data_IF_712375133863
#
_entry.id   IF_712375133863
#
_cell.length_a   1.000
_cell.length_b   1.000
_cell.length_c   1.000
_cell.angle_alpha   90.00
_cell.angle_beta   90.00
_cell.angle_gamma   90.00
#
_symmetry.space_group_name_H-M   'P 1'
#
loop_
_entity.id
_entity.type
_entity.pdbx_description
1 polymer ?
#
# COMPACT_ATOMS: atom_id res chain seq x y z
N UNK A 1 43.75 15.02 -64.62
CA UNK A 1 43.22 16.35 -65.75
C UNK A 1 42.64 15.95 -66.20
N UNK A 2 41.52 16.45 -66.20
CA UNK A 2 39.99 16.51 -67.27
C UNK A 2 39.54 14.90 -67.66
N UNK A 3 38.28 14.75 -66.66
CA UNK A 3 36.68 14.87 -67.47
C UNK A 3 36.62 14.36 -68.72
N UNK A 4 35.55 13.37 -69.78
CA UNK A 4 34.33 13.79 -69.29
C UNK A 4 33.84 12.19 -69.93
N UNK A 5 32.47 11.88 -68.95
CA UNK A 5 31.12 11.77 -69.95
C UNK A 5 31.20 10.76 -70.61
N UNK A 6 29.95 9.73 -70.31
CA UNK A 6 29.32 9.05 -71.63
C UNK A 6 28.15 9.05 -70.89
N UNK A 7 26.78 9.10 -72.21
CA UNK A 7 25.31 9.68 -71.77
C UNK A 7 24.61 7.85 -72.16
N UNK A 8 23.22 7.39 -71.67
CA UNK A 8 22.92 6.59 -71.59
C UNK A 8 21.97 5.96 -72.51
N UNK A 9 22.02 4.49 -72.28
CA UNK A 9 20.87 3.51 -73.83
C UNK A 9 19.20 3.39 -72.47
N UNK A 10 18.88 3.86 -73.94
CA UNK A 10 17.07 3.51 -73.98
C UNK A 10 17.08 1.83 -73.40
N UNK A 11 16.02 1.75 -72.64
CA UNK A 11 14.56 1.13 -73.12
C UNK A 11 13.77 0.09 -72.93
N UNK A 12 12.93 0.23 -71.86
CA UNK A 12 12.03 -0.27 -71.25
C UNK A 12 12.05 -2.27 -70.71
N UNK A 13 11.68 -2.10 -70.07
CA UNK A 13 10.95 -3.54 -69.48
C UNK A 13 10.02 -3.57 -68.93
N UNK A 14 8.64 -3.37 -68.87
CA UNK A 14 7.50 -3.40 -68.23
C UNK A 14 7.59 -4.50 -66.28
N UNK A 15 7.28 -4.06 -65.31
CA UNK A 15 6.93 -4.93 -64.19
C UNK A 15 5.92 -3.78 -63.56
N UNK A 16 5.07 -4.65 -63.78
CA UNK A 16 3.61 -3.80 -63.07
C UNK A 16 3.93 -4.70 -61.55
N UNK A 17 4.23 -4.15 -60.48
CA UNK A 17 4.22 -4.27 -59.15
C UNK A 17 2.87 -4.00 -58.52
N UNK A 18 2.48 -5.25 -58.08
CA UNK A 18 1.08 -5.42 -57.22
C UNK A 18 1.77 -5.09 -55.94
N UNK A 19 1.60 -4.07 -55.68
CA UNK A 19 2.17 -3.91 -53.73
C UNK A 19 0.64 -4.87 -53.67
N UNK A 20 0.83 -5.72 -52.62
CA UNK A 20 0.15 -6.61 -51.54
C UNK A 20 0.82 -5.63 -50.39
N UNK A 21 -0.30 -4.34 -50.13
CA UNK A 21 -0.44 -3.96 -48.42
C UNK A 21 -0.51 -5.16 -47.73
N UNK A 22 0.25 -6.04 -46.60
CA UNK A 22 -0.66 -6.56 -46.03
C UNK A 22 -0.87 -5.72 -45.00
N UNK A 23 -1.88 -5.33 -44.44
CA UNK A 23 -2.90 -4.55 -42.99
C UNK A 23 -2.22 -5.79 -42.21
N UNK A 24 -1.56 -5.26 -41.33
CA UNK A 24 -1.18 -5.75 -40.08
C UNK A 24 -2.63 -5.16 -39.11
N UNK A 25 -3.16 -6.11 -38.77
CA UNK A 25 -4.29 -5.96 -38.05
C UNK A 25 -3.39 -6.04 -36.41
N UNK A 26 -2.65 -5.14 -36.24
CA UNK A 26 -2.48 -5.04 -34.86
C UNK A 26 -4.03 -5.46 -33.94
N UNK A 27 -4.56 -6.06 -33.58
CA UNK A 27 -5.44 -6.24 -32.20
C UNK A 27 -4.30 -5.23 -30.89
N UNK A 28 -4.97 -4.49 -30.84
CA UNK A 28 -4.40 -3.48 -30.02
C UNK A 28 -5.32 -4.20 -28.67
N UNK A 29 -5.06 -4.47 -27.96
CA UNK A 29 -5.23 -5.08 -26.64
C UNK A 29 -5.28 -4.01 -25.58
N UNK A 30 -6.58 -2.97 -25.63
CA UNK A 30 -6.70 -1.59 -24.79
C UNK A 30 -6.47 -2.32 -23.52
N UNK A 31 -5.62 -1.94 -22.67
CA UNK A 31 -5.48 -2.49 -21.10
C UNK A 31 -6.62 -1.67 -21.01
N UNK A 32 -7.44 -2.75 -19.53
CA UNK A 32 -8.57 -2.27 -19.10
C UNK A 32 -7.74 -1.19 -18.30
N UNK A 33 -8.97 -0.13 -18.07
CA UNK A 33 -8.41 0.75 -17.21
C UNK A 33 -8.84 0.69 -15.63
N UNK A 34 -7.18 0.80 -14.80
CA UNK A 34 -7.92 0.77 -13.42
C UNK A 34 -9.06 1.61 -12.56
N UNK A 35 -10.14 0.85 -12.19
CA UNK A 35 -11.08 1.36 -11.42
C UNK A 35 -10.00 2.48 -10.40
N UNK A 36 -11.23 3.33 -10.59
CA UNK A 36 -10.61 4.33 -9.09
C UNK A 36 -11.85 4.75 -8.36
N UNK A 37 -11.63 4.92 -6.68
CA UNK A 37 -12.47 5.46 -6.29
C UNK A 37 -11.60 6.83 -5.30
N UNK A 38 -12.62 7.44 -4.53
CA UNK A 38 -12.66 8.07 -3.22
C UNK A 38 -12.99 8.08 -2.02
N UNK A 39 -12.36 7.87 -0.86
CA UNK A 39 -12.81 7.88 0.17
C UNK A 39 -12.21 8.97 0.65
N UNK A 40 -12.51 9.92 1.64
CA UNK A 40 -12.92 11.24 2.52
C UNK A 40 -13.28 11.11 3.89
N UNK A 41 -12.09 10.87 4.51
CA UNK A 41 -12.01 11.37 6.46
C UNK A 41 -11.73 12.87 6.62
N UNK A 42 -12.71 13.21 7.30
CA UNK A 42 -12.90 14.51 7.89
C UNK A 42 -13.19 14.72 9.21
N UNK A 43 -13.23 15.85 10.11
CA UNK A 43 -13.62 16.14 10.99
C UNK A 43 -15.51 16.28 10.92
N UNK A 44 -15.79 16.26 9.71
CA UNK A 44 -17.16 16.27 8.84
C UNK A 44 -17.93 14.67 8.78
N UNK A 45 -16.69 13.63 8.92
CA UNK A 45 -17.18 12.26 8.83
C UNK A 45 -16.22 11.48 7.83
N UNK A 46 -16.85 10.66 7.47
CA UNK A 46 -16.47 9.67 6.54
C UNK A 46 -17.13 9.23 5.75
N UNK A 47 -16.37 9.08 4.20
CA UNK A 47 -17.51 8.88 3.28
C UNK A 47 -16.89 7.68 2.08
N UNK A 48 -17.28 6.53 1.88
CA UNK A 48 -17.43 5.52 1.04
C UNK A 48 -17.85 5.78 -0.98
N UNK A 49 -17.30 4.90 -1.76
CA UNK A 49 -18.52 4.82 -2.65
C UNK A 49 -19.55 3.84 -2.03
N UNK A 50 -20.83 3.89 -2.53
CA UNK A 50 -21.72 2.74 -2.45
C UNK A 50 -21.33 1.46 -2.75
N UNK A 51 -20.86 1.23 -4.02
CA UNK A 51 -20.20 0.11 -4.06
C UNK A 51 -19.55 0.10 -5.68
N UNK A 52 -18.37 -0.85 -5.61
CA UNK A 52 -16.89 -1.30 -6.13
C UNK A 52 -16.89 -2.44 -6.91
N UNK A 53 -16.45 -2.11 -8.06
CA UNK A 53 -16.29 -3.74 -8.79
C UNK A 53 -15.00 -4.82 -8.19
N UNK A 54 -14.63 -6.04 -7.91
CA UNK A 54 -13.53 -6.27 -7.29
C UNK A 54 -12.80 -6.34 -8.39
N UNK A 55 -11.17 -6.77 -8.06
CA UNK A 55 -9.88 -6.96 -8.11
C UNK A 55 -9.06 -5.61 -8.59
N UNK A 56 -7.62 -5.33 -8.94
CA UNK A 56 -7.42 -4.01 -8.86
C UNK A 56 -7.82 -3.30 -9.10
N UNK A 57 -8.04 -2.05 -8.01
CA UNK A 57 -9.17 -0.27 -7.77
C UNK A 57 -8.16 0.07 -6.87
N UNK A 58 -8.00 1.31 -7.66
CA UNK A 58 -6.82 2.74 -6.94
C UNK A 58 -8.28 3.13 -6.34
N UNK A 59 -7.61 3.58 -4.66
CA UNK A 59 -8.60 4.78 -4.30
C UNK A 59 -7.13 6.16 -3.63
N UNK A 60 -7.97 6.66 -3.69
CA UNK A 60 -7.81 8.31 -3.22
C UNK A 60 -7.98 8.20 -2.30
N UNK A 61 -7.22 8.02 -0.91
CA UNK A 61 -7.50 8.62 0.56
C UNK A 61 -7.66 9.84 0.56
N UNK A 62 -8.72 10.84 0.96
CA UNK A 62 -8.74 12.07 1.41
C UNK A 62 -8.69 12.59 2.76
N UNK A 63 -7.57 12.44 3.43
CA UNK A 63 -7.28 12.49 5.30
C UNK A 63 -6.91 13.58 5.75
N UNK A 64 -7.87 14.10 6.42
CA UNK A 64 -7.30 15.01 7.61
C UNK A 64 -6.88 14.68 8.50
N UNK A 65 -5.91 16.20 9.09
CA UNK A 65 -5.01 15.57 10.48
C UNK A 65 -5.56 14.88 11.45
N UNK A 66 -5.14 14.07 11.98
CA UNK A 66 -5.06 12.77 12.91
C UNK A 66 -5.87 12.00 13.21
N UNK A 67 -6.48 11.39 11.38
CA UNK A 67 -7.04 10.30 10.91
C UNK A 67 -6.32 9.02 10.78
N UNK A 68 -6.79 8.36 10.97
CA UNK A 68 -6.04 7.00 10.41
C UNK A 68 -6.46 6.08 9.98
N UNK A 69 -7.38 6.09 9.01
CA UNK A 69 -8.49 5.20 8.09
C UNK A 69 -7.47 3.69 7.70
N UNK A 70 -8.39 2.43 8.18
CA UNK A 70 -8.23 1.29 8.28
C UNK A 70 -8.96 0.68 6.93
N UNK A 71 -8.99 0.32 5.56
CA UNK A 71 -9.29 -0.48 4.81
C UNK A 71 -9.98 -1.90 5.38
N UNK A 72 -10.81 -2.51 5.39
CA UNK A 72 -11.29 -3.73 6.01
C UNK A 72 -12.45 -4.37 5.39
N UNK A 73 -12.43 -5.91 5.49
CA UNK A 73 -13.53 -6.72 4.52
C UNK A 73 -13.80 -7.40 5.48
N UNK A 74 -15.39 -7.48 5.95
CA UNK A 74 -15.99 -8.65 6.51
C UNK A 74 -15.70 -9.80 6.42
N UNK A 75 -15.55 -10.79 7.10
CA UNK A 75 -15.16 -12.20 6.84
C UNK A 75 -16.47 -12.55 6.66
N UNK A 76 -15.88 -14.31 6.20
CA UNK A 76 -16.96 -14.98 5.52
C UNK A 76 -18.52 -15.18 6.72
N UNK A 77 -19.27 -14.55 6.00
CA UNK A 77 -20.77 -14.88 6.88
C UNK A 77 -20.82 -14.08 8.26
N UNK A 78 -20.07 -13.21 7.78
CA UNK A 78 -20.31 -11.87 8.79
C UNK A 78 -20.84 -11.15 8.75
N UNK A 79 -22.04 -10.54 9.25
CA UNK A 79 -22.85 -9.16 8.89
C UNK A 79 -22.49 -8.26 9.11
N UNK A 80 -23.07 -7.00 9.05
CA UNK A 80 -22.37 -5.54 9.48
C UNK A 80 -23.21 -5.55 10.39
N UNK A 81 -24.20 -6.13 11.03
CA UNK A 81 -24.98 -5.89 12.20
C UNK A 81 -23.88 -6.42 13.35
N UNK A 82 -23.43 -7.64 13.12
CA UNK A 82 -22.92 -8.56 14.23
C UNK A 82 -21.37 -7.71 14.77
N UNK A 83 -20.94 -7.28 13.14
CA UNK A 83 -19.67 -6.41 13.29
C UNK A 83 -20.00 -5.74 14.36
N UNK A 84 -20.87 -4.48 13.61
CA UNK A 84 -21.32 -2.82 14.63
C UNK A 84 -21.94 -3.57 16.16
N UNK A 85 -22.59 -5.03 16.30
CA UNK A 85 -23.10 -5.13 18.17
C UNK A 85 -21.62 -5.34 18.70
N UNK A 86 -20.37 -5.98 18.11
CA UNK A 86 -19.41 -6.54 18.36
C UNK A 86 -18.50 -4.79 18.82
N UNK A 87 -18.34 -3.87 17.97
CA UNK A 87 -17.55 -3.09 17.55
C UNK A 87 -17.97 -1.83 18.57
N UNK A 88 -19.02 -1.71 18.82
CA UNK A 88 -19.56 -0.98 19.70
C UNK A 88 -19.71 -1.78 21.58
N UNK A 89 -19.62 -2.64 21.24
CA UNK A 89 -19.10 -3.36 23.07
C UNK A 89 -17.80 -3.18 23.16
N UNK A 90 -16.64 -3.59 22.20
CA UNK A 90 -15.13 -3.29 22.37
C UNK A 90 -15.16 -3.34 21.10
N UNK A 91 -14.27 -2.16 20.09
CA UNK A 91 -13.63 -2.08 18.96
C UNK A 91 -12.73 -2.86 18.66
N UNK A 92 -11.92 -3.51 19.66
CA UNK A 92 -10.77 -4.25 19.51
C UNK A 92 -11.15 -6.10 19.50
N UNK A 93 -12.31 -6.42 19.84
CA UNK A 93 -12.98 -7.31 19.53
C UNK A 93 -13.49 -7.77 18.22
N UNK A 94 -13.80 -6.37 17.51
CA UNK A 94 -14.53 -6.36 16.17
C UNK A 94 -13.45 -7.05 15.49
N UNK A 95 -12.00 -6.46 15.41
CA UNK A 95 -11.18 -6.46 14.55
C UNK A 95 -10.95 -8.05 13.87
N UNK A 96 -11.22 -8.80 14.76
CA UNK A 96 -12.05 -10.45 14.47
C UNK A 96 -12.73 -10.96 13.74
N UNK A 97 -13.33 -10.03 13.48
CA UNK A 97 -14.95 -10.20 12.50
C UNK A 97 -14.26 -9.76 10.96
N UNK A 98 -13.24 -8.78 10.89
CA UNK A 98 -12.67 -8.49 9.91
C UNK A 98 -11.37 -8.89 9.11
N UNK A 99 -11.22 -9.10 8.28
CA UNK A 99 -9.72 -9.20 7.18
C UNK A 99 -9.07 -7.36 6.87
N UNK A 100 -8.18 -7.05 7.75
CA UNK A 100 -7.50 -5.98 7.05
C UNK A 100 -6.68 -5.92 5.82
N UNK A 101 -7.06 -5.19 5.42
CA UNK A 101 -5.66 -5.07 3.91
C UNK A 101 -4.97 -4.25 3.81
N UNK A 102 -4.36 -3.75 5.04
CA UNK A 102 -3.65 -2.67 5.33
C UNK A 102 -4.18 -1.39 4.95
N UNK A 103 -3.12 -0.32 4.17
CA UNK A 103 -3.45 1.19 3.74
C UNK A 103 -2.54 2.14 4.48
N UNK A 104 -2.55 3.52 4.24
CA UNK A 104 -1.07 4.37 4.94
C UNK A 104 -0.88 4.64 3.66
N UNK A 105 0.74 5.18 3.98
CA UNK A 105 1.54 6.18 2.89
C UNK A 105 2.39 6.82 4.11
N UNK A 106 2.59 8.51 3.51
CA UNK A 106 3.59 9.15 4.44
C UNK A 106 2.63 10.16 5.38
N UNK A 107 3.40 10.04 6.35
CA UNK A 107 2.44 10.77 7.74
C UNK A 107 2.15 12.46 7.44
N UNK A 108 2.84 12.78 6.48
CA UNK A 108 2.97 14.23 6.09
C UNK A 108 1.75 14.87 5.26
N UNK A 109 1.41 13.51 4.49
CA UNK A 109 0.38 13.49 3.44
C UNK A 109 -0.89 13.73 4.08
N UNK A 110 -1.71 14.60 3.34
CA UNK A 110 -3.18 14.85 3.62
C UNK A 110 -3.70 14.09 2.61
N UNK A 111 -3.14 12.96 1.56
CA UNK A 111 -3.74 12.51 0.42
C UNK A 111 -2.72 11.41 0.08
N UNK A 112 -3.32 10.24 -0.04
CA UNK A 112 -2.69 9.09 -0.24
C UNK A 112 -3.14 8.19 -1.02
N UNK A 113 -2.50 7.78 -2.28
CA UNK A 113 -2.94 6.76 -2.97
C UNK A 113 -2.65 5.45 -2.53
N UNK A 114 -3.58 4.45 -2.52
CA UNK A 114 -3.31 3.06 -2.28
C UNK A 114 -4.67 2.27 -3.62
N UNK A 115 -3.52 1.25 -4.04
CA UNK A 115 -4.13 0.64 -5.05
C UNK A 115 -4.78 -1.15 -4.06
N UNK A 116 -5.50 -1.35 -4.00
CA UNK A 116 -6.21 -2.34 -3.73
C UNK A 116 -6.21 -3.76 -4.58
N UNK A 117 -6.03 -5.13 -4.36
CA UNK A 117 -6.41 -6.52 -4.87
C UNK A 117 -8.00 -6.56 -4.28
N UNK A 118 -9.22 -5.92 -4.40
CA UNK A 118 -10.61 -6.51 -3.57
C UNK A 118 -11.29 -7.43 -4.08
N UNK A 119 -11.48 -8.41 -2.86
CA UNK A 119 -12.11 -9.43 -2.99
C UNK A 119 -13.31 -9.03 -2.58
N UNK A 120 -14.53 -9.35 -3.54
CA UNK A 120 -16.04 -9.60 -3.82
C UNK A 120 -16.51 -9.55 -1.83
N UNK A 121 -17.08 -8.76 -1.52
CA UNK A 121 -17.76 -8.89 -0.29
C UNK A 121 -17.97 -7.40 -0.11
N UNK A 122 -18.80 -7.10 1.51
CA UNK A 122 -18.88 -5.91 2.02
C UNK A 122 -17.45 -5.53 2.70
N UNK A 123 -17.14 -4.18 2.24
CA UNK A 123 -15.71 -3.58 2.93
C UNK A 123 -16.28 -2.83 4.17
N UNK A 124 -15.47 -2.34 4.55
CA UNK A 124 -15.80 -1.10 5.95
C UNK A 124 -14.10 -0.85 6.02
N UNK A 125 -14.51 0.87 6.64
CA UNK A 125 -13.21 1.59 6.31
C UNK A 125 -13.73 1.94 7.95
N UNK A 126 -12.45 1.75 8.51
CA UNK A 126 -12.44 2.24 10.10
C UNK A 126 -11.54 3.56 10.46
N UNK A 127 -11.46 4.31 10.68
CA UNK A 127 -10.79 5.61 11.40
C UNK A 127 -11.13 5.54 12.68
N UNK A 128 -9.34 4.97 13.55
CA UNK A 128 -9.30 4.75 14.75
C UNK A 128 -8.84 6.05 15.68
N UNK A 129 -9.31 6.98 14.89
CA UNK A 129 -8.93 8.32 15.66
C UNK A 129 -10.44 8.61 16.56
N UNK A 130 -10.39 8.68 17.80
CA UNK A 130 -11.29 8.88 19.10
C UNK A 130 -12.03 7.93 19.32
N UNK A 131 -12.80 7.91 20.62
CA UNK A 131 -13.98 7.39 21.38
C UNK A 131 -14.87 6.48 20.38
N UNK A 132 -15.32 7.20 19.45
CA UNK A 132 -16.43 6.55 18.83
C UNK A 132 -15.74 6.48 16.95
N UNK A 133 -15.07 5.45 16.91
CA UNK A 133 -14.43 5.56 15.92
C UNK A 133 -15.34 5.85 14.66
N UNK A 134 -15.05 6.37 13.58
CA UNK A 134 -16.06 6.66 12.06
C UNK A 134 -16.01 5.68 11.65
N UNK A 135 -17.03 4.98 11.05
CA UNK A 135 -17.24 3.27 10.13
C UNK A 135 -18.12 4.07 8.87
N UNK A 136 -17.51 3.20 7.53
CA UNK A 136 -18.42 3.73 6.78
C UNK A 136 -18.25 2.25 5.81
N UNK A 137 -19.71 1.63 4.76
CA UNK A 137 -19.17 0.25 4.57
C UNK A 137 -19.40 0.55 2.85
N UNK A 138 -18.62 0.23 1.81
CA UNK A 138 -19.60 0.00 0.82
C UNK A 138 -19.47 -1.61 0.05
N UNK A 139 -19.73 -1.73 -0.62
CA UNK A 139 -19.94 -3.62 -1.34
C UNK A 139 -19.36 -3.44 -2.44
N UNK A 140 -18.03 -4.71 -2.59
CA UNK A 140 -17.41 -4.98 -4.03
C UNK A 140 -18.18 -6.02 -4.30
N UNK A 141 -18.68 -6.08 -5.20
CA UNK A 141 -19.39 -6.37 -6.09
C UNK A 141 -18.70 -7.34 -7.51
N UNK A 142 -18.52 -8.80 -7.72
CA UNK A 142 -17.85 -9.63 -8.68
C UNK A 142 -17.85 -9.56 -9.50
N UNK A 143 -16.68 -9.42 -10.75
CA UNK A 143 -16.89 -9.28 -11.68
C UNK A 143 -17.20 -9.78 -12.85
N UNK A 144 -17.73 -10.18 -14.17
CA UNK A 144 -17.94 -10.84 -15.17
C UNK A 144 -17.05 -10.32 -16.20
N UNK A 145 -15.33 -10.90 -16.05
CA UNK A 145 -14.80 -11.78 -16.69
C UNK A 145 -13.56 -10.19 -17.41
N UNK A 146 -13.04 -9.29 -17.15
CA UNK A 146 -12.10 -8.33 -17.14
C UNK A 146 -11.90 -7.59 -15.90
N UNK A 147 -10.09 -7.70 -16.18
CA UNK A 147 -9.22 -7.40 -14.78
C UNK A 147 -8.76 -6.10 -14.86
N UNK A 148 -8.36 -5.24 -14.24
CA UNK A 148 -7.25 -4.38 -14.43
C UNK A 148 -5.48 -5.34 -13.87
N UNK A 149 -4.51 -4.67 -14.54
CA UNK A 149 -3.46 -5.30 -13.89
C UNK A 149 -2.80 -4.54 -12.84
N UNK A 150 -2.01 -4.99 -11.67
CA UNK A 150 -1.45 -4.37 -10.66
C UNK A 150 -0.53 -3.73 -10.83
N UNK A 151 -0.14 -2.29 -10.55
CA UNK A 151 0.77 -1.48 -11.14
C UNK A 151 1.79 -2.23 -10.99
N UNK A 152 3.20 -2.35 -11.91
CA UNK A 152 4.85 -2.59 -11.59
C UNK A 152 5.10 -2.35 -10.07
N UNK A 153 5.82 -3.05 -9.34
CA UNK A 153 6.07 -2.34 -8.55
C UNK A 153 8.03 -2.01 -8.21
N UNK A 154 8.45 -1.23 -7.97
CA UNK A 154 9.33 -0.75 -7.59
C UNK A 154 10.42 -1.15 -6.74
N UNK A 155 9.47 -1.43 -5.57
CA UNK A 155 10.18 -2.14 -4.19
C UNK A 155 8.73 -3.28 -3.95
N UNK A 156 9.36 -4.24 -3.16
CA UNK A 156 8.67 -5.07 -2.81
C UNK A 156 9.03 -5.51 -1.05
N UNK A 157 7.82 -5.61 -0.71
CA UNK A 157 7.97 -5.69 0.66
C UNK A 157 6.71 -6.89 1.33
N UNK A 158 7.82 -7.93 1.76
CA UNK A 158 7.25 -8.99 2.31
C UNK A 158 7.18 -9.14 3.86
N UNK A 159 6.23 -8.46 4.17
CA UNK A 159 5.64 -8.90 5.81
C UNK A 159 5.31 -10.46 6.16
N UNK A 160 6.67 -10.75 6.73
CA UNK A 160 6.86 -12.73 6.40
C UNK A 160 7.46 -12.81 7.68
N UNK A 161 6.15 -13.66 9.34
CA UNK A 161 6.51 -13.30 10.33
C UNK A 161 7.43 -12.66 11.00
N UNK A 162 8.33 -12.74 12.05
CA UNK A 162 8.53 -11.61 12.90
C UNK A 162 9.41 -10.75 12.35
N UNK A 163 9.58 -10.46 10.35
CA UNK A 163 10.63 -10.19 10.06
C UNK A 163 9.89 -9.59 8.71
N UNK A 164 10.50 -8.48 7.91
CA UNK A 164 10.45 -7.28 6.87
C UNK A 164 11.34 -8.04 5.85
N UNK A 165 11.20 -8.55 4.65
CA UNK A 165 11.53 -8.93 3.57
C UNK A 165 12.17 -7.96 2.35
N UNK A 166 12.95 -6.66 2.82
CA UNK A 166 12.91 -5.77 2.41
C UNK A 166 14.40 -5.46 1.75
N UNK A 167 14.79 -4.79 0.32
CA UNK A 167 15.80 -4.13 0.22
C UNK A 167 16.88 -3.15 1.13
N UNK A 168 17.88 -3.71 1.38
CA UNK A 168 18.60 -2.94 2.28
C UNK A 168 19.18 -1.54 1.30
N UNK A 169 19.33 -1.60 0.20
CA UNK A 169 18.96 0.09 -0.55
C UNK A 169 18.38 0.28 -1.50
N UNK A 170 18.02 1.37 -2.10
CA UNK A 170 16.74 1.75 -2.69
C UNK A 170 17.07 3.13 -3.17
N UNK A 171 16.95 3.45 -4.64
CA UNK A 171 17.06 4.86 -4.85
C UNK A 171 15.86 6.01 -4.04
N UNK A 172 15.88 6.89 -3.93
CA UNK A 172 15.41 8.50 -3.65
C UNK A 172 14.63 8.39 -4.91
N UNK A 173 13.13 9.08 -4.27
CA UNK A 173 12.03 9.67 -5.59
C UNK A 173 10.90 8.73 -5.28
N UNK A 174 9.99 9.42 -5.90
CA UNK A 174 8.91 8.28 -5.72
C UNK A 174 8.72 6.89 -5.96
N UNK A 175 8.22 6.39 -5.73
CA UNK A 175 8.25 4.50 -5.73
C UNK A 175 7.06 4.12 -5.76
N UNK A 176 6.17 3.01 -6.47
CA UNK A 176 5.36 1.80 -6.33
C UNK A 176 5.90 0.92 -5.21
N UNK A 177 5.64 0.78 -4.06
CA UNK A 177 5.75 0.21 -3.45
C UNK A 177 4.81 -1.29 -3.64
N UNK A 178 5.18 -2.21 -3.77
CA UNK A 178 3.75 -3.83 -3.09
C UNK A 178 4.16 -4.49 -1.74
N UNK A 179 3.34 -4.00 -1.08
CA UNK A 179 3.38 -4.75 0.35
C UNK A 179 2.65 -5.81 0.70
N UNK A 180 3.08 -7.16 0.64
CA UNK A 180 2.28 -8.35 1.03
C UNK A 180 2.58 -8.91 2.29
N UNK A 181 1.40 -9.28 2.74
CA UNK A 181 1.60 -10.39 4.03
C UNK A 181 1.63 -11.52 4.09
N UNK A 182 2.91 -12.26 3.66
CA UNK A 182 3.29 -13.29 3.30
C UNK A 182 3.28 -14.13 5.09
N UNK A 183 2.91 -14.08 5.88
CA UNK A 183 3.21 -14.39 7.26
C UNK A 183 1.73 -15.08 7.92
N UNK A 184 1.85 -15.63 9.15
CA UNK A 184 1.02 -16.02 9.72
C UNK A 184 0.00 -15.01 10.43
N UNK A 185 0.49 -13.96 11.03
CA UNK A 185 -0.21 -13.03 11.76
C UNK A 185 -0.52 -11.48 10.68
N UNK A 186 -1.04 -11.04 11.69
CA UNK A 186 -1.45 -9.28 11.02
C UNK A 186 0.05 -8.52 11.64
N UNK A 187 0.66 -8.02 10.44
CA UNK A 187 1.73 -7.44 10.31
C UNK A 187 1.54 -5.64 9.99
N UNK A 188 2.03 -4.78 10.57
CA UNK A 188 1.98 -3.30 10.20
C UNK A 188 3.47 -2.88 9.54
N UNK A 189 3.88 -1.40 9.41
CA UNK A 189 4.60 -1.11 8.71
C UNK A 189 5.15 0.01 9.54
N UNK A 190 5.92 0.52 9.98
CA UNK A 190 6.25 1.90 10.26
C UNK A 190 7.22 2.06 10.64
N UNK A 191 7.02 3.20 9.35
CA UNK A 191 8.73 3.74 9.09
C UNK A 191 9.33 5.01 9.52
N UNK A 192 10.35 4.97 10.25
CA UNK A 192 10.77 6.21 10.95
C UNK A 192 12.12 6.78 10.81
N UNK A 193 12.61 7.75 11.00
CA UNK A 193 13.93 8.24 10.88
C UNK A 193 14.81 8.34 12.14
N UNK A 194 15.44 7.75 12.23
CA UNK A 194 16.56 7.65 14.12
C UNK A 194 16.64 8.90 14.02
N UNK A 195 17.25 9.68 15.28
CA UNK A 195 18.10 10.86 15.49
C UNK A 195 19.70 10.64 15.36
N UNK A 196 20.43 10.60 14.98
CA UNK A 196 21.62 11.03 15.08
C UNK A 196 22.52 10.30 16.15
N UNK A 197 22.27 9.07 16.15
CA UNK A 197 23.02 8.08 16.84
C UNK A 197 22.14 7.67 17.95
N UNK A 198 21.36 7.12 17.54
CA UNK A 198 19.68 6.54 18.38
C UNK A 198 20.14 5.10 17.61
N UNK A 199 19.78 4.06 17.87
CA UNK A 199 19.59 2.93 17.67
C UNK A 199 18.18 2.25 17.61
N UNK A 200 17.93 0.88 17.42
CA UNK A 200 16.78 0.51 17.06
C UNK A 200 16.51 -0.29 19.05
N UNK A 201 17.85 -0.42 19.88
CA UNK A 201 17.77 -1.12 20.76
C UNK A 201 17.24 0.49 22.14
N UNK A 202 17.32 1.55 21.24
CA UNK A 202 17.24 2.51 22.43
C UNK A 202 15.70 2.57 22.40
N UNK A 203 15.07 2.66 20.92
CA UNK A 203 13.53 2.72 20.92
C UNK A 203 12.79 1.42 21.20
N UNK A 204 13.62 0.11 21.47
CA UNK A 204 13.07 -0.86 22.45
C UNK A 204 13.15 -0.74 23.79
N UNK A 205 14.19 0.30 24.40
CA UNK A 205 14.07 0.56 25.83
C UNK A 205 12.99 1.92 26.55
N UNK A 206 13.19 2.65 25.43
CA UNK A 206 11.79 3.96 25.72
C UNK A 206 10.63 3.35 25.51
N UNK A 207 9.74 2.19 24.47
CA UNK A 207 8.54 1.39 24.37
C UNK A 207 8.44 0.55 25.93
N UNK A 208 9.73 0.05 26.27
CA UNK A 208 9.62 -0.83 27.66
C UNK A 208 9.05 -0.04 28.63
N UNK A 209 10.15 1.49 28.71
CA UNK A 209 9.65 1.81 29.95
C UNK A 209 8.11 2.80 30.18
N UNK A 210 7.43 2.86 28.97
CA UNK A 210 6.39 3.54 28.58
C UNK A 210 4.89 2.43 29.13
N UNK A 211 5.32 0.93 28.61
CA UNK A 211 4.59 -0.15 28.93
C UNK A 211 4.36 -0.50 30.67
N UNK A 212 5.53 -0.63 31.33
CA UNK A 212 5.81 -0.57 32.72
C UNK A 212 5.00 0.89 33.10
N UNK A 213 4.09 1.38 33.16
CA UNK A 213 3.27 2.12 33.43
C UNK A 213 3.92 3.52 33.90
N UNK A 214 4.92 3.74 32.95
CA UNK A 214 6.04 5.32 33.60
C UNK A 214 5.21 6.31 33.01
N UNK A 215 5.16 7.76 33.09
CA UNK A 215 4.93 8.74 32.85
C UNK A 215 5.20 9.13 31.24
N UNK A 216 4.86 9.11 30.40
CA UNK A 216 4.67 9.63 28.81
C UNK A 216 6.07 10.25 28.97
N UNK A 217 7.51 9.99 28.02
CA UNK A 217 8.43 10.63 28.43
C UNK A 217 8.09 12.39 27.85
N UNK A 218 8.68 12.75 28.94
CA UNK A 218 8.61 14.20 28.99
C UNK A 218 9.55 15.33 27.25
N UNK A 219 10.37 14.21 26.87
CA UNK A 219 10.93 14.08 26.09
C UNK A 219 10.58 13.49 24.53
N UNK A 220 10.27 14.40 23.14
CA UNK A 220 9.86 14.12 21.98
C UNK A 220 10.70 12.58 22.00
N UNK A 221 10.06 11.73 21.34
CA UNK A 221 10.80 10.40 21.33
C UNK A 221 12.34 10.58 19.80
N UNK A 222 13.01 9.94 20.44
CA UNK A 222 14.43 10.10 19.69
C UNK A 222 14.21 9.60 18.06
N UNK A 223 13.25 9.73 17.63
CA UNK A 223 12.95 9.24 15.65
C UNK A 223 11.94 10.30 15.62
N UNK A 224 12.15 10.34 14.38
CA UNK A 224 10.66 10.98 13.44
C UNK A 224 9.65 9.91 12.72
N UNK A 225 8.71 10.24 12.52
CA UNK A 225 8.00 9.43 11.82
C UNK A 225 7.73 9.86 10.59
N UNK A 226 7.96 8.57 9.38
CA UNK A 226 7.84 9.07 7.71
C UNK A 226 6.93 8.19 7.23
N UNK A 227 6.74 7.01 7.64
CA UNK A 227 5.39 6.76 6.75
C UNK A 227 4.71 5.70 7.83
N UNK A 228 3.30 5.25 7.81
CA UNK A 228 2.89 4.06 8.51
C UNK A 228 1.86 3.60 7.37
N UNK A 229 2.16 2.17 7.57
CA UNK A 229 1.60 1.26 6.63
C UNK A 229 0.46 0.28 8.00
N UNK A 230 -0.90 0.39 7.85
CA UNK A 230 -1.98 -0.39 9.15
C UNK A 230 -1.78 -1.38 8.75
N UNK A 231 -2.55 -2.08 9.58
CA UNK A 231 -2.38 -3.54 9.73
C UNK A 231 -2.79 -4.19 8.96
N UNK A 232 -2.17 -5.29 8.40
CA UNK A 232 -2.30 -6.46 7.18
C UNK A 232 -2.85 -7.44 7.69
N UNK A 233 -3.69 -8.12 6.95
CA UNK A 233 -4.00 -9.76 7.49
C UNK A 233 -3.21 -10.71 6.26
N UNK A 234 -2.93 -11.88 7.23
CA UNK A 234 -2.15 -13.09 6.36
C UNK A 234 -2.99 -12.66 4.97
N UNK A 235 -2.02 -13.04 3.80
CA UNK A 235 -2.47 -13.23 2.17
C UNK A 235 -2.70 -11.99 1.60
N UNK A 236 -3.07 -11.06 2.08
CA UNK A 236 -3.30 -9.69 1.88
C UNK A 236 -2.38 -8.96 1.33
N UNK A 237 -2.34 -8.03 0.53
CA UNK A 237 -1.57 -6.94 -0.79
C UNK A 237 -2.30 -5.82 -1.06
N UNK A 238 -1.33 -4.87 -1.26
CA UNK A 238 -1.50 -3.37 -1.86
C UNK A 238 -0.50 -2.55 -2.24
N UNK A 239 -0.73 -1.50 -3.24
CA UNK A 239 0.43 -0.80 -3.63
C UNK A 239 0.24 0.62 -3.14
N UNK A 240 1.48 0.95 -2.42
CA UNK A 240 1.41 2.43 -2.35
C UNK A 240 2.58 3.26 -2.65
N UNK A 241 2.09 4.20 -2.96
CA UNK A 241 3.32 5.45 -3.67
C UNK A 241 3.71 5.97 -2.48
N UNK A 242 5.22 5.76 -2.19
CA UNK A 242 6.00 6.24 -1.01
C UNK A 242 7.23 7.00 -1.63
N UNK A 243 7.57 8.69 -1.39
CA UNK A 243 8.22 9.34 -1.73
C UNK A 243 9.92 10.04 -0.53
N UNK A 244 10.43 9.07 -0.79
CA UNK A 244 11.66 9.41 0.23
C UNK A 244 12.81 9.78 0.00
N UNK A 245 13.47 10.81 0.35
CA UNK A 245 14.64 11.22 0.19
C UNK A 245 15.22 10.66 0.91
N UNK A 246 16.89 10.58 0.60
CA UNK A 246 17.78 10.18 0.56
C UNK A 246 17.88 9.91 2.36
N UNK A 247 18.87 8.79 2.34
CA UNK A 247 18.57 8.88 4.26
C UNK A 247 19.03 7.45 4.69
N UNK A 248 18.61 7.01 5.98
CA UNK A 248 18.63 5.96 6.46
C UNK A 248 17.43 5.92 7.25
N UNK A 249 16.75 4.75 7.11
CA UNK A 249 15.02 4.70 8.06
C UNK A 249 15.31 3.02 8.19
N UNK A 250 14.23 3.16 9.05
CA UNK A 250 13.98 1.97 10.10
C UNK A 250 12.62 1.36 10.04
N UNK A 251 12.33 0.39 10.03
CA UNK A 251 11.09 -0.54 9.68
C UNK A 251 10.58 -1.23 10.72
N UNK A 252 9.58 -0.73 11.44
CA UNK A 252 9.28 -1.59 12.65
C UNK A 252 8.32 -1.92 12.58
N UNK A 253 7.46 -3.41 13.51
CA UNK A 253 6.37 -3.88 13.76
C UNK A 253 6.41 -3.52 15.29
N UNK A 254 4.94 -2.75 15.54
CA UNK A 254 4.51 -2.86 17.18
C UNK A 254 3.51 -4.11 17.26
N UNK A 255 3.07 -4.54 16.64
CA UNK A 255 2.30 -5.42 17.09
C UNK A 255 2.13 -6.70 17.60
N UNK A 256 1.01 -6.85 18.88
CA UNK A 256 1.70 -8.22 19.46
C UNK A 256 1.80 -9.51 19.13
N UNK A 257 2.62 -9.83 19.54
CA UNK A 257 2.16 -11.76 19.25
C UNK A 257 0.76 -12.57 19.63
N UNK A 258 0.00 -12.93 18.73
CA UNK A 258 -1.13 -13.14 19.57
C UNK A 258 -0.88 -14.78 20.36
N UNK A 259 0.00 -15.36 20.43
CA UNK A 259 0.61 -16.26 20.98
C UNK A 259 1.25 -16.00 22.87
N UNK A 260 2.41 -14.65 22.77
CA UNK A 260 2.86 -14.39 23.96
C UNK A 260 2.56 -13.24 24.18
N UNK A 261 1.63 -12.36 23.68
CA UNK A 261 1.82 -11.10 23.84
C UNK A 261 2.88 -9.93 23.63
N UNK A 262 3.68 -10.92 23.23
CA UNK A 262 5.03 -9.62 23.62
C UNK A 262 4.82 -9.10 21.79
N UNK A 263 5.56 -7.77 21.86
CA UNK A 263 5.26 -7.20 20.16
C UNK A 263 6.32 -8.03 19.24
N UNK A 264 5.78 -7.71 18.18
CA UNK A 264 6.88 -8.59 17.19
C UNK A 264 8.18 -7.93 16.96
N UNK A 265 8.35 -6.11 17.41
CA UNK A 265 9.87 -5.81 17.73
C UNK A 265 10.02 -5.93 18.59
N UNK A 266 9.92 -6.90 19.46
CA UNK A 266 10.99 -7.84 20.77
C UNK A 266 10.83 -8.99 19.85
N UNK A 267 10.24 -9.68 19.18
CA UNK A 267 10.42 -10.65 18.04
C UNK A 267 11.82 -10.54 17.27
N UNK A 268 12.06 -9.28 16.67
CA UNK A 268 12.97 -8.90 16.22
C UNK A 268 12.91 -8.49 14.66
N UNK A 269 10.93 -8.02 14.33
CA UNK A 269 10.33 -7.78 13.67
C UNK A 269 11.28 -6.40 13.27
N UNK A 270 12.18 -5.86 13.00
CA UNK A 270 12.80 -4.52 12.43
C UNK A 270 14.04 -4.70 11.30
N UNK A 271 13.73 -3.39 10.47
CA UNK A 271 14.51 -4.12 9.59
C UNK A 271 15.36 -2.25 9.02
N UNK A 272 16.44 -2.15 9.14
CA UNK A 272 16.71 -0.67 8.52
C UNK A 272 17.27 -0.91 6.78
N UNK A 273 17.17 0.34 6.06
CA UNK A 273 16.97 0.44 4.64
C UNK A 273 17.48 2.19 4.43
N UNK A 274 18.66 2.09 3.39
CA UNK A 274 19.23 3.08 3.27
C UNK A 274 18.29 3.94 2.01
N UNK A 275 18.25 5.26 1.34
CA UNK A 275 17.71 5.65 0.17
C UNK A 275 18.47 6.32 -0.22
N UNK A 276 19.29 5.86 -1.64
CA UNK A 276 20.35 6.71 -1.90
C UNK A 276 20.42 7.80 -3.01
N UNK A 277 20.81 8.82 -3.11
CA UNK A 277 20.67 9.56 -3.88
C UNK A 277 20.72 9.02 -5.35
N UNK A 278 19.80 9.87 -6.33
CA UNK A 278 19.55 8.68 -7.58
C UNK A 278 20.54 9.20 -8.40
#
# INVERSE_FOLDING_TARGET
MSQSHFPPRNLYWCLLLVLLVFGLLAAGCSAVSMPEATIQITDAGLTTPAEIEDGIVRFNFEVGEGHTPIMTRLNEGVTMEQFMEAFSENPDSAVSLVTLLGGGGLVTDTSQEVVYDLQPGTHVVIDFAGEQPPTASFQVAAKDDREANPPEADVQVDLVDFNFALPAEIPAGPQTWEIENKGQQWHEMVIVKLNPGVTVEDIMAAMAAETEGGESPEEPPPFEDVAFWAPMSPGERAWASLDLEPGTYTALCFLPDFATGMSHLEHGMVRTLTVTES
#
